data_IF_254424676624
#
_entry.id   IF_254424676624
#
_cell.length_a   1.000
_cell.length_b   1.000
_cell.length_c   1.000
_cell.angle_alpha   90.00
_cell.angle_beta   90.00
_cell.angle_gamma   90.00
#
_symmetry.space_group_name_H-M   'P 1'
#
loop_
_entity.id
_entity.type
_entity.pdbx_description
1 polymer ?
#
# COMPACT_ATOMS: atom_id res chain seq x y z
N UNK A 1 -3.19 -61.18 14.14
CA UNK A 1 -2.48 -60.02 13.18
C UNK A 1 -3.01 -58.76 12.88
N UNK A 2 -3.73 -58.41 14.00
CA UNK A 2 -5.03 -57.28 13.61
C UNK A 2 -3.99 -56.09 14.88
N UNK A 3 -3.61 -56.38 15.93
CA UNK A 3 -3.28 -55.55 16.96
C UNK A 3 -2.05 -54.56 16.21
N UNK A 4 -1.13 -55.05 15.27
CA UNK A 4 -0.05 -54.46 14.76
C UNK A 4 -0.52 -52.99 13.91
N UNK A 5 -1.39 -53.71 13.40
CA UNK A 5 -2.03 -52.94 12.09
C UNK A 5 -2.72 -50.94 13.13
N UNK A 6 -3.45 -51.24 13.85
CA UNK A 6 -4.41 -50.24 14.76
C UNK A 6 -2.85 -49.66 15.53
N UNK A 7 -2.22 -49.88 16.34
CA UNK A 7 -1.02 -48.99 16.68
C UNK A 7 -0.26 -48.31 15.33
N UNK A 8 -0.06 -49.10 14.49
CA UNK A 8 0.90 -48.46 13.18
C UNK A 8 -0.32 -46.91 12.53
N UNK A 9 -1.03 -47.41 12.42
CA UNK A 9 -2.28 -46.63 11.99
C UNK A 9 -2.48 -45.19 13.21
N UNK A 10 -2.37 -45.82 14.44
CA UNK A 10 -2.64 -44.60 15.58
C UNK A 10 -0.89 -43.70 15.67
N UNK A 11 -0.30 -44.49 15.44
CA UNK A 11 1.25 -43.65 15.23
C UNK A 11 1.06 -42.61 14.34
N UNK A 12 1.08 -42.90 12.90
CA UNK A 12 0.61 -42.40 11.29
C UNK A 12 0.31 -40.97 11.74
N UNK A 13 -1.15 -41.78 12.25
CA UNK A 13 -2.20 -40.13 12.77
C UNK A 13 -1.95 -39.38 13.92
N UNK A 14 -0.97 -40.09 14.78
CA UNK A 14 -0.61 -39.06 15.76
C UNK A 14 0.80 -37.86 15.16
N UNK A 15 1.77 -38.56 14.33
CA UNK A 15 3.00 -37.79 13.62
C UNK A 15 2.53 -36.89 12.46
N UNK A 16 1.28 -37.25 11.86
CA UNK A 16 0.65 -36.15 11.24
C UNK A 16 0.03 -35.45 11.71
N UNK A 17 -0.44 -35.48 12.49
CA UNK A 17 -1.32 -34.19 13.55
C UNK A 17 -0.10 -33.43 13.96
N UNK A 18 0.93 -34.44 14.79
CA UNK A 18 1.91 -33.13 15.13
C UNK A 18 2.77 -33.07 14.47
N UNK A 19 2.82 -33.00 12.78
CA UNK A 19 3.56 -32.65 11.85
C UNK A 19 2.84 -31.01 11.20
N UNK A 20 1.70 -31.78 11.30
CA UNK A 20 0.43 -30.49 10.85
C UNK A 20 0.02 -29.15 11.81
N UNK A 21 0.31 -29.79 13.40
CA UNK A 21 0.73 -28.52 14.26
C UNK A 21 1.65 -27.77 14.11
N UNK A 22 2.90 -28.46 13.51
CA UNK A 22 4.07 -27.49 13.67
C UNK A 22 4.39 -26.73 12.60
N UNK A 23 3.44 -26.70 11.74
CA UNK A 23 3.31 -26.63 10.24
C UNK A 23 2.61 -24.64 9.86
N UNK A 24 1.47 -25.51 10.43
CA UNK A 24 -0.23 -24.25 10.56
C UNK A 24 -0.17 -23.40 11.41
N UNK A 25 -0.23 -23.46 12.55
CA UNK A 25 -0.08 -23.00 13.81
C UNK A 25 0.71 -21.56 13.79
N UNK A 26 2.08 -21.66 13.47
CA UNK A 26 3.00 -20.68 13.53
C UNK A 26 2.78 -19.31 12.31
N UNK A 27 2.25 -20.16 11.16
CA UNK A 27 2.45 -19.75 9.61
C UNK A 27 1.03 -18.69 9.60
N UNK A 28 -0.32 -19.03 10.77
CA UNK A 28 -1.65 -18.50 10.51
C UNK A 28 -0.92 -16.73 11.42
N UNK A 29 -0.33 -17.22 12.71
CA UNK A 29 -0.05 -15.91 13.88
C UNK A 29 1.11 -15.02 12.75
N UNK A 30 1.82 -15.40 11.97
CA UNK A 30 2.90 -14.81 11.33
C UNK A 30 1.75 -13.92 10.04
N UNK A 31 1.21 -14.94 9.28
CA UNK A 31 0.33 -14.02 8.30
C UNK A 31 -0.76 -12.83 9.07
N UNK A 32 -1.38 -13.16 9.91
CA UNK A 32 -2.01 -11.95 10.65
C UNK A 32 -0.95 -11.02 11.16
N UNK A 33 0.10 -11.36 11.79
CA UNK A 33 1.07 -10.00 11.64
C UNK A 33 1.42 -9.28 10.65
N UNK A 34 1.53 -9.91 9.67
CA UNK A 34 2.13 -9.23 8.54
C UNK A 34 0.81 -8.66 7.96
N UNK A 35 -0.22 -8.80 7.82
CA UNK A 35 -1.53 -8.25 7.40
C UNK A 35 -1.22 -6.71 8.31
N UNK A 36 -1.32 -7.12 9.80
CA UNK A 36 -1.30 -5.38 10.79
C UNK A 36 0.05 -4.40 10.14
N UNK A 37 1.00 -5.55 9.87
CA UNK A 37 2.11 -4.40 9.63
C UNK A 37 2.03 -3.93 8.58
N UNK A 38 1.65 -4.43 7.27
CA UNK A 38 1.45 -3.56 6.11
C UNK A 38 -0.28 -2.71 6.37
N UNK A 39 -1.13 -3.17 7.20
CA UNK A 39 -2.12 -2.53 7.47
C UNK A 39 -2.18 -1.27 8.05
N UNK A 40 -0.99 -0.94 8.72
CA UNK A 40 -0.71 0.04 9.65
C UNK A 40 0.40 0.88 9.49
N UNK A 41 0.76 0.54 7.77
CA UNK A 41 2.03 1.42 7.21
C UNK A 41 1.46 3.04 6.67
N UNK A 42 2.03 3.80 7.29
CA UNK A 42 1.83 5.15 6.64
C UNK A 42 2.63 5.42 5.13
N UNK A 43 1.32 5.32 3.97
CA UNK A 43 1.64 5.75 2.83
C UNK A 43 2.38 7.28 2.49
N UNK A 44 3.56 6.80 2.07
CA UNK A 44 4.19 8.29 1.08
C UNK A 44 3.87 8.94 0.36
N UNK A 45 3.16 8.39 -0.45
CA UNK A 45 2.15 9.45 -1.50
C UNK A 45 1.12 8.63 -2.32
N UNK A 46 0.43 9.55 -3.52
CA UNK A 46 -0.78 8.58 -3.80
C UNK A 46 -1.07 7.56 -3.97
N UNK A 47 0.04 6.60 -4.87
CA UNK A 47 0.30 5.71 -5.59
C UNK A 47 0.49 4.67 -4.40
N UNK A 48 0.97 4.58 -3.41
CA UNK A 48 1.33 3.82 -2.42
C UNK A 48 -0.35 3.78 -1.56
N UNK A 49 -1.11 4.78 -1.38
CA UNK A 49 -2.22 4.74 -0.75
C UNK A 49 -3.36 4.09 -1.35
N UNK A 50 -3.21 3.96 -2.68
CA UNK A 50 -4.08 3.12 -3.83
C UNK A 50 -3.79 1.68 -3.58
N UNK A 51 -2.52 1.71 -3.80
CA UNK A 51 -1.95 -0.18 -3.61
C UNK A 51 -2.38 -0.06 -1.83
N UNK A 52 -2.32 0.55 -1.12
CA UNK A 52 -2.63 -0.01 -0.12
C UNK A 52 -4.22 -0.45 0.33
N UNK A 53 -4.94 0.70 -0.20
CA UNK A 53 -6.50 0.75 0.05
C UNK A 53 -6.94 -1.03 -0.88
N UNK A 54 -6.53 -0.66 -1.83
CA UNK A 54 -6.86 -2.09 -2.77
C UNK A 54 -6.51 -3.50 -1.84
N UNK A 55 -5.12 -3.46 -1.13
CA UNK A 55 -5.13 -4.42 -0.18
C UNK A 55 -5.81 -4.85 0.76
N UNK A 56 -6.00 -3.47 1.46
CA UNK A 56 -7.25 -3.96 2.61
C UNK A 56 -8.61 -4.09 1.75
N UNK A 57 -9.26 -4.09 0.56
CA UNK A 57 -10.51 -4.00 0.56
C UNK A 57 -10.36 -5.43 0.44
N UNK A 58 -9.39 -6.36 0.01
CA UNK A 58 -9.06 -7.76 -0.57
C UNK A 58 -9.17 -8.16 0.83
N UNK A 59 -8.30 -7.58 1.94
CA UNK A 59 -8.61 -8.64 3.16
C UNK A 59 -9.58 -8.77 3.91
N UNK A 60 -10.52 -7.92 3.57
CA UNK A 60 -12.10 -7.43 4.46
C UNK A 60 -12.81 -8.28 3.67
N UNK A 61 -12.71 -8.47 1.94
CA UNK A 61 -13.53 -9.25 1.30
C UNK A 61 -13.32 -10.60 1.33
N UNK A 62 -11.93 -11.21 1.44
CA UNK A 62 -11.21 -12.63 1.15
C UNK A 62 -11.15 -13.19 2.50
N UNK A 63 -9.53 -12.21 2.49
CA UNK A 63 -8.22 -13.00 3.27
C UNK A 63 -8.67 -13.25 4.62
N UNK A 64 -9.82 -12.19 5.35
CA UNK A 64 -9.99 -12.27 7.37
C UNK A 64 -11.08 -14.04 6.89
N UNK A 65 -11.86 -14.04 5.90
CA UNK A 65 -12.68 -14.93 6.33
C UNK A 65 -12.22 -16.25 5.99
N UNK A 66 -11.05 -16.47 4.90
CA UNK A 66 -10.15 -17.57 4.98
C UNK A 66 -9.73 -17.90 6.20
N UNK A 67 -8.72 -17.08 6.84
CA UNK A 67 -8.03 -17.26 8.16
C UNK A 67 -8.87 -17.11 9.57
N UNK A 68 -10.07 -16.78 9.67
CA UNK A 68 -10.91 -17.47 10.35
C UNK A 68 -11.23 -19.28 10.10
N UNK A 69 -11.33 -19.50 8.93
CA UNK A 69 -11.54 -21.02 8.86
C UNK A 69 -10.66 -21.85 9.31
N UNK A 70 -9.11 -21.30 8.76
CA UNK A 70 -7.94 -21.58 8.94
C UNK A 70 -7.81 -21.70 10.73
N UNK A 71 -8.45 -20.78 11.37
CA UNK A 71 -8.21 -20.33 12.79
C UNK A 71 -9.24 -21.16 13.55
N UNK A 72 -10.34 -21.85 12.95
CA UNK A 72 -11.09 -23.10 13.41
C UNK A 72 -10.48 -24.18 13.46
N UNK A 73 -10.29 -24.31 12.24
CA UNK A 73 -9.22 -25.81 12.05
C UNK A 73 -8.12 -25.95 12.75
N UNK A 74 -7.50 -24.94 13.19
CA UNK A 74 -6.52 -24.70 14.55
C UNK A 74 -7.12 -25.12 15.90
N UNK A 75 -8.22 -24.86 15.84
CA UNK A 75 -8.93 -24.54 17.08
C UNK A 75 -9.49 -26.17 17.54
N UNK A 76 -9.72 -27.06 16.27
CA UNK A 76 -10.49 -28.39 16.48
C UNK A 76 -9.23 -28.89 16.86
N UNK A 77 -7.93 -28.95 16.08
CA UNK A 77 -6.79 -29.33 16.54
C UNK A 77 -6.17 -29.26 18.29
N UNK A 78 -6.38 -28.13 18.34
CA UNK A 78 -5.82 -27.99 20.17
C UNK A 78 -6.72 -28.79 21.03
N UNK A 79 -8.18 -28.72 20.70
CA UNK A 79 -9.05 -28.99 21.47
C UNK A 79 -8.42 -30.85 21.04
N UNK A 80 -8.62 -31.46 20.07
CA UNK A 80 -8.72 -32.87 19.70
C UNK A 80 -7.23 -33.30 20.36
N UNK A 81 -5.92 -32.66 20.39
CA UNK A 81 -4.96 -33.00 21.08
C UNK A 81 -4.88 -32.63 22.22
N UNK A 82 -5.79 -31.71 22.91
CA UNK A 82 -5.32 -31.92 24.42
C UNK A 82 -5.30 -33.11 25.58
N UNK A 83 -6.51 -33.78 24.75
CA UNK A 83 -6.94 -35.00 25.50
C UNK A 83 -6.02 -35.85 25.13
N UNK A 84 -4.92 -36.00 24.47
CA UNK A 84 -3.98 -37.09 24.33
C UNK A 84 -2.09 -36.78 23.98
N UNK A 85 -2.02 -35.15 24.52
CA UNK A 85 -0.93 -34.69 24.25
C UNK A 85 -0.60 -33.65 25.41
N UNK A 86 0.42 -33.37 25.79
CA UNK A 86 1.03 -32.38 26.13
C UNK A 86 1.21 -31.11 25.59
N UNK A 87 0.61 -30.11 25.68
CA UNK A 87 0.52 -29.02 25.16
C UNK A 87 2.14 -28.14 25.91
N UNK A 88 2.87 -27.81 24.89
CA UNK A 88 4.57 -26.95 25.44
C UNK A 88 3.83 -25.78 25.73
N UNK A 89 4.33 -25.33 26.65
CA UNK A 89 4.57 -23.77 26.81
C UNK A 89 4.92 -23.36 25.44
N UNK A 90 6.04 -23.48 24.68
CA UNK A 90 6.26 -22.64 23.19
C UNK A 90 5.01 -22.40 22.39
N UNK A 91 4.04 -23.42 22.48
CA UNK A 91 3.22 -24.00 21.20
C UNK A 91 1.73 -23.18 22.26
N UNK A 92 1.65 -23.71 23.49
CA UNK A 92 0.80 -22.63 24.01
C UNK A 92 0.91 -21.09 23.72
N UNK A 93 2.07 -20.61 23.68
CA UNK A 93 2.79 -18.99 23.60
C UNK A 93 2.02 -18.53 22.02
N UNK A 94 2.24 -19.24 20.81
CA UNK A 94 2.24 -18.95 19.76
C UNK A 94 0.92 -19.28 19.63
N UNK A 95 0.24 -20.34 20.04
CA UNK A 95 -1.51 -20.20 19.81
C UNK A 95 -2.03 -19.37 20.46
N UNK A 96 -2.18 -18.45 21.85
CA UNK A 96 -2.45 -17.36 22.29
C UNK A 96 -2.26 -16.10 21.40
N UNK A 97 -0.71 -15.83 20.62
CA UNK A 97 -0.48 -14.87 19.86
C UNK A 97 -1.13 -14.64 18.46
N UNK A 98 -1.65 -15.53 18.68
CA UNK A 98 -2.50 -16.06 17.03
C UNK A 98 -3.77 -15.60 17.35
N UNK A 99 -4.20 -16.01 18.28
CA UNK A 99 -5.78 -15.35 19.35
C UNK A 99 -5.70 -13.59 19.57
N UNK A 100 -4.51 -13.51 20.24
CA UNK A 100 -4.75 -11.85 20.10
C UNK A 100 -4.54 -11.28 18.90
N UNK A 101 -3.90 -11.54 17.71
CA UNK A 101 -3.99 -10.98 16.88
C UNK A 101 -5.03 -11.00 15.91
N UNK A 102 -5.74 -12.30 15.99
CA UNK A 102 -7.28 -12.65 15.54
C UNK A 102 -8.49 -11.27 16.27
N UNK A 103 -8.37 -11.30 17.69
CA UNK A 103 -9.11 -10.19 18.36
C UNK A 103 -8.84 -8.99 18.19
N UNK A 104 -7.85 -8.54 17.67
CA UNK A 104 -7.15 -7.29 17.06
C UNK A 104 -7.48 -6.97 15.78
N UNK A 105 -7.25 -7.52 14.69
CA UNK A 105 -7.89 -7.92 13.60
C UNK A 105 -8.49 -6.59 13.22
N UNK A 106 -9.77 -6.72 13.70
CA UNK A 106 -11.15 -5.62 13.43
C UNK A 106 -10.41 -4.17 14.01
N UNK A 107 -10.03 -4.09 15.12
CA UNK A 107 -9.29 -2.91 15.15
C UNK A 107 -8.21 -2.61 14.82
N UNK A 108 -7.29 -3.34 13.87
CA UNK A 108 -6.40 -2.91 13.25
C UNK A 108 -7.12 -2.59 11.54
N UNK A 109 -8.04 -2.91 11.45
CA UNK A 109 -8.84 -2.66 9.78
C UNK A 109 -9.51 -1.09 10.29
N UNK A 110 -10.19 -1.04 11.52
CA UNK A 110 -10.67 0.19 11.93
C UNK A 110 -8.94 1.68 11.75
N UNK A 111 -8.45 1.28 12.56
CA UNK A 111 -6.89 2.34 12.35
C UNK A 111 -6.59 2.50 11.42
N UNK A 112 -6.39 1.33 10.25
CA UNK A 112 -6.27 1.54 8.54
C UNK A 112 -6.87 1.97 8.09
N UNK A 113 -8.41 2.47 8.15
CA UNK A 113 -9.66 3.55 7.62
C UNK A 113 -9.64 4.50 8.17
N UNK A 114 -9.31 4.87 9.39
CA UNK A 114 -8.78 6.68 9.95
C UNK A 114 -7.51 7.05 8.88
N UNK A 115 -6.55 5.73 9.12
CA UNK A 115 -4.97 6.17 7.98
C UNK A 115 -5.66 6.75 6.82
N UNK A 116 -6.22 6.26 6.10
CA UNK A 116 -6.76 5.82 5.07
C UNK A 116 -7.54 7.40 4.66
N UNK A 117 -8.37 7.73 5.33
CA UNK A 117 -9.20 8.87 5.37
C UNK A 117 -8.53 10.01 5.21
N UNK A 118 -7.28 9.69 6.44
CA UNK A 118 -6.99 11.10 6.75
C UNK A 118 -5.50 11.20 5.84
N UNK A 119 -5.35 10.41 5.04
CA UNK A 119 -3.90 10.27 4.16
C UNK A 119 -4.41 10.99 2.71
N UNK A 120 -6.02 9.98 2.57
CA UNK A 120 -6.68 10.43 1.27
C UNK A 120 -6.95 12.11 1.47
N UNK A 121 -7.36 12.49 2.35
CA UNK A 121 -7.34 14.40 2.60
C UNK A 121 -6.15 14.99 2.66
N UNK A 122 -5.06 14.08 3.27
CA UNK A 122 -3.54 14.82 3.15
C UNK A 122 -3.27 15.43 1.59
N UNK A 123 -3.43 14.59 0.83
CA UNK A 123 -2.84 14.05 -0.35
C UNK A 123 -3.83 14.89 -1.19
N UNK A 124 -5.46 15.03 -1.42
CA UNK A 124 -6.13 15.55 -1.90
C UNK A 124 -5.47 17.12 -1.95
N UNK A 125 -5.38 17.61 -0.58
CA UNK A 125 -5.02 19.10 -0.55
C UNK A 125 -4.15 19.76 -1.31
N UNK A 126 -2.65 18.88 -0.99
CA UNK A 126 -1.61 18.84 -1.61
C UNK A 126 -1.05 19.07 -2.46
N UNK A 127 -1.93 17.85 -3.48
CA UNK A 127 -2.37 18.23 -5.00
C UNK A 127 -2.51 19.38 -5.50
N UNK A 128 -3.79 19.63 -4.82
CA UNK A 128 -4.42 21.17 -5.33
C UNK A 128 -4.01 22.18 -4.99
N UNK A 129 -3.22 22.45 -3.86
CA UNK A 129 -2.15 23.47 -3.40
C UNK A 129 -0.91 23.74 -5.16
N UNK A 130 -0.47 22.03 -5.04
CA UNK A 130 0.47 22.02 -6.10
C UNK A 130 -0.12 22.40 -7.45
N UNK A 131 -0.68 22.04 -8.23
CA UNK A 131 -1.85 22.46 -8.98
C UNK A 131 -1.92 23.85 -9.10
N UNK A 132 -2.31 24.63 -8.02
CA UNK A 132 -2.47 25.72 -7.87
C UNK A 132 -1.03 27.24 -8.09
N UNK A 133 0.08 26.30 -7.40
CA UNK A 133 1.03 26.84 -7.33
C UNK A 133 1.86 26.83 -8.98
N UNK A 134 1.57 25.95 -9.71
CA UNK A 134 2.33 25.17 -10.39
C UNK A 134 1.61 25.74 -11.98
N UNK A 135 -0.11 26.55 -11.72
CA UNK A 135 -0.79 27.38 -12.92
C UNK A 135 0.34 28.54 -12.87
N UNK A 136 0.10 29.42 -11.06
CA UNK A 136 1.08 30.45 -11.37
C UNK A 136 2.58 30.43 -11.73
N UNK A 137 3.16 29.51 -11.87
CA UNK A 137 4.76 29.20 -12.25
C UNK A 137 4.56 29.31 -13.64
N UNK A 138 3.48 28.67 -14.77
CA UNK A 138 3.34 28.44 -15.47
C UNK A 138 2.80 29.98 -16.84
N UNK A 139 2.36 30.96 -15.44
CA UNK A 139 1.72 32.20 -16.19
C UNK A 139 3.25 32.95 -16.00
N UNK A 140 4.45 32.43 -14.76
CA UNK A 140 5.31 33.67 -14.77
C UNK A 140 6.29 33.02 -15.96
N UNK A 141 6.60 31.79 -16.77
CA UNK A 141 7.06 30.96 -17.78
C UNK A 141 6.61 31.82 -18.98
N UNK A 142 5.05 31.68 -19.31
CA UNK A 142 5.24 32.80 -20.12
C UNK A 142 5.30 34.07 -20.58
N UNK A 143 5.28 34.57 -19.40
CA UNK A 143 5.77 36.44 -19.23
C UNK A 143 7.34 36.34 -19.36
N UNK A 144 7.86 35.53 -18.92
CA UNK A 144 9.37 35.38 -19.56
C UNK A 144 9.45 35.11 -20.91
N UNK A 145 8.63 34.08 -21.41
CA UNK A 145 8.53 34.05 -22.93
C UNK A 145 8.20 35.10 -23.82
N UNK A 146 7.50 35.85 -23.16
CA UNK A 146 7.13 36.90 -23.74
C UNK A 146 8.18 38.33 -23.75
N UNK A 147 8.93 38.56 -22.73
CA UNK A 147 9.91 39.15 -22.37
C UNK A 147 11.14 39.09 -23.21
N UNK A 148 11.18 38.04 -23.46
CA UNK A 148 12.28 37.33 -24.52
C UNK A 148 12.12 37.88 -26.11
N UNK A 149 10.95 37.44 -26.58
CA UNK A 149 10.59 38.46 -27.69
C UNK A 149 10.74 39.92 -27.67
N UNK A 150 11.15 40.54 -26.77
CA UNK A 150 11.23 41.74 -26.79
C UNK A 150 12.60 42.13 -26.56
N UNK A 151 13.67 41.65 -26.69
CA UNK A 151 14.85 41.77 -26.96
C UNK A 151 15.54 41.73 -28.11
N UNK A 152 16.06 42.73 -28.56
CA UNK A 152 16.91 43.31 -29.95
C UNK A 152 18.57 43.68 -29.76
N UNK A 153 19.12 43.45 -28.76
CA UNK A 153 20.57 43.94 -28.26
C UNK A 153 21.48 42.85 -28.99
N UNK A 154 22.02 42.75 -29.48
CA UNK A 154 23.26 41.56 -30.44
C UNK A 154 23.76 41.46 -29.60
N UNK A 155 24.47 42.55 -28.70
CA UNK A 155 25.56 42.27 -27.60
C UNK A 155 25.17 41.75 -26.34
N UNK A 156 23.97 41.41 -26.19
CA UNK A 156 23.08 40.48 -25.28
C UNK A 156 22.82 39.25 -25.72
N UNK A 157 22.96 38.85 -27.12
CA UNK A 157 22.84 37.52 -27.49
C UNK A 157 23.58 36.17 -26.50
N UNK A 158 24.87 35.96 -26.04
CA UNK A 158 24.80 34.88 -25.63
C UNK A 158 24.40 34.85 -24.08
N UNK A 159 23.62 35.85 -23.38
CA UNK A 159 23.07 36.38 -22.25
C UNK A 159 21.43 35.55 -22.19
N UNK A 160 20.90 36.44 -23.80
CA UNK A 160 19.39 35.19 -23.77
C UNK A 160 19.09 33.92 -24.78
N UNK A 161 20.17 33.45 -25.39
CA UNK A 161 20.50 32.35 -25.30
C UNK A 161 20.57 31.30 -24.30
N UNK A 162 21.26 31.60 -23.28
CA UNK A 162 21.32 31.07 -21.67
C UNK A 162 19.71 31.39 -20.94
N UNK A 163 19.69 32.59 -20.86
CA UNK A 163 17.74 32.51 -20.61
C UNK A 163 17.17 31.47 -20.99
N UNK A 164 17.08 31.47 -22.38
CA UNK A 164 15.83 30.66 -23.69
C UNK A 164 16.37 28.98 -23.00
N UNK A 165 17.33 28.72 -22.87
CA UNK A 165 17.42 27.30 -22.55
C UNK A 165 17.33 27.15 -21.00
N UNK A 166 17.43 27.93 -20.34
CA UNK A 166 16.83 27.87 -18.51
C UNK A 166 15.54 27.74 -18.68
N UNK A 167 14.66 28.36 -19.69
CA UNK A 167 13.15 28.21 -19.74
C UNK A 167 12.63 26.94 -20.32
N UNK A 168 13.50 26.43 -21.19
CA UNK A 168 13.20 25.15 -22.31
C UNK A 168 13.37 24.17 -21.42
N UNK A 169 14.38 23.56 -20.71
CA UNK A 169 14.82 22.98 -19.63
C UNK A 169 13.30 22.86 -18.46
N UNK A 170 13.15 24.33 -18.04
CA UNK A 170 11.89 24.62 -17.23
C UNK A 170 10.33 23.90 -17.99
N UNK A 171 10.11 24.36 -19.09
CA UNK A 171 9.31 23.66 -19.96
C UNK A 171 8.93 22.32 -19.80
N UNK A 172 9.92 21.75 -20.23
CA UNK A 172 10.10 20.13 -20.63
C UNK A 172 9.95 19.66 -19.05
N UNK A 173 10.60 20.10 -17.71
CA UNK A 173 10.41 19.70 -16.51
C UNK A 173 8.49 19.64 -16.29
N UNK A 174 7.72 20.64 -16.95
CA UNK A 174 6.40 21.15 -16.59
C UNK A 174 5.74 20.05 -17.27
N UNK A 175 6.23 19.54 -18.23
CA UNK A 175 5.18 18.35 -18.78
C UNK A 175 5.33 17.17 -18.03
N UNK A 176 6.57 17.05 -17.55
CA UNK A 176 6.43 15.86 -16.94
C UNK A 176 5.60 15.55 -15.15
N UNK A 177 5.66 16.93 -14.76
CA UNK A 177 4.75 17.45 -13.84
C UNK A 177 3.75 17.46 -13.78
N UNK A 178 3.18 18.22 -15.06
CA UNK A 178 1.21 17.52 -15.51
C UNK A 178 1.14 16.19 -15.58
N UNK A 179 1.93 15.46 -15.76
CA UNK A 179 1.60 14.22 -16.43
C UNK A 179 1.81 13.51 -15.14
N UNK A 180 2.55 13.76 -14.20
CA UNK A 180 2.25 13.01 -12.69
C UNK A 180 0.77 13.84 -11.97
N UNK A 181 0.29 14.88 -12.27
CA UNK A 181 -0.29 15.01 -11.51
C UNK A 181 -1.63 14.55 -12.29
N UNK A 182 -1.84 14.36 -13.34
CA UNK A 182 -2.99 14.12 -14.42
C UNK A 182 -3.03 12.26 -13.40
N UNK A 183 -2.25 11.44 -13.65
CA UNK A 183 -2.24 10.57 -12.34
C UNK A 183 -2.77 10.32 -11.31
N UNK A 184 -2.21 11.42 -10.36
CA UNK A 184 -2.96 11.56 -8.87
C UNK A 184 -4.22 11.70 -9.06
N UNK A 185 -4.47 12.43 -10.30
CA UNK A 185 -6.48 12.98 -10.50
C UNK A 185 -7.04 11.93 -11.21
N UNK A 186 -6.64 10.95 -11.88
CA UNK A 186 -6.85 9.70 -12.54
C UNK A 186 -7.14 8.64 -10.95
N UNK A 187 -6.44 8.75 -10.21
CA UNK A 187 -6.37 8.08 -9.09
C UNK A 187 -7.82 8.46 -7.91
N UNK A 188 -7.64 9.54 -8.15
CA UNK A 188 -8.96 10.02 -7.29
C UNK A 188 -9.93 10.03 -8.24
N UNK A 189 -10.55 9.52 -9.74
CA UNK A 189 -11.33 10.09 -10.31
C UNK A 189 -11.61 11.22 -10.99
N UNK A 190 -11.00 12.23 -10.50
CA UNK A 190 -10.95 13.40 -10.64
C UNK A 190 -11.04 13.97 -12.28
N UNK A 191 -11.61 14.77 -12.67
CA UNK A 191 -11.80 15.32 -14.06
C UNK A 191 -10.07 15.82 -14.69
N UNK A 192 -9.36 15.89 -15.59
CA UNK A 192 -7.49 16.25 -16.09
C UNK A 192 -7.74 17.61 -15.86
N UNK A 193 -7.04 17.63 -15.37
CA UNK A 193 -6.82 19.33 -15.24
C UNK A 193 -6.14 19.78 -16.53
N UNK A 194 -7.01 20.53 -17.23
CA UNK A 194 -6.65 20.91 -19.07
C UNK A 194 -5.36 22.07 -18.77
N UNK A 195 -3.86 21.65 -18.96
CA UNK A 195 -3.22 22.85 -18.99
C UNK A 195 -3.15 22.90 -20.67
N UNK A 196 -3.67 24.37 -20.76
CA UNK A 196 -3.85 25.24 -22.37
C UNK A 196 -2.67 24.98 -22.81
N UNK A 197 -1.35 25.44 -22.12
CA UNK A 197 -0.03 25.48 -22.55
C UNK A 197 0.74 23.94 -23.54
N UNK A 198 -0.03 23.01 -23.32
CA UNK A 198 0.90 21.89 -23.84
C UNK A 198 0.71 21.66 -25.51
N UNK A 199 0.30 22.81 -25.62
CA UNK A 199 0.38 22.86 -27.89
C UNK A 199 1.01 23.71 -28.31
N UNK A 200 1.66 24.62 -27.47
CA UNK A 200 2.65 25.70 -27.72
C UNK A 200 4.12 25.03 -27.74
N UNK A 201 4.05 23.82 -27.47
CA UNK A 201 5.73 23.05 -27.08
C UNK A 201 5.99 21.92 -28.02
N UNK A 202 4.73 21.54 -28.98
CA UNK A 202 4.97 20.82 -29.56
C UNK A 202 5.22 21.10 -31.31
#
# INVERSE_FOLDING_TARGET
MPITNIFTIRIIYYTNLTSIKYFIFPRLGEDYQAISDRALTVPGNTSELMVLMEFIRKVESVTVFEMEDRLREVMNYILFLSDYTIISAIEMKQNCLTFLWYNRMSQVLEENRQLVEQKTLDYQNSLKESIEQFKEELVQYMAQTEELYTYGDINELPKYLKKAQMLDSKLEAAVAKIDAFNQEEKAYGWEETYFPMRKQVS
#
